data_IF_226207795125
#
_entry.id   IF_226207795125
#
_cell.length_a   1.000
_cell.length_b   1.000
_cell.length_c   1.000
_cell.angle_alpha   90.00
_cell.angle_beta   90.00
_cell.angle_gamma   90.00
#
_symmetry.space_group_name_H-M   'P 1'
#
loop_
_entity.id
_entity.type
_entity.pdbx_description
1 polymer ?
#
# COMPACT_ATOMS: atom_id res chain seq x y z
N UNK A 1 -17.49 -38.52 31.78
CA UNK A 1 -16.69 -37.55 32.76
C UNK A 1 -16.91 -35.69 32.31
N UNK A 2 -17.55 -35.56 33.25
CA UNK A 2 -17.80 -33.87 33.44
C UNK A 2 -16.56 -32.96 34.12
N UNK A 3 -16.11 -32.49 33.24
CA UNK A 3 -15.01 -31.50 32.96
C UNK A 3 -14.62 -30.38 31.79
N UNK A 4 -15.75 -30.09 31.86
CA UNK A 4 -15.62 -28.69 30.51
C UNK A 4 -14.98 -27.63 31.76
N UNK A 5 -14.78 -26.37 30.44
CA UNK A 5 -14.76 -24.71 30.09
C UNK A 5 -14.95 -23.84 30.91
N UNK A 6 -14.89 -24.54 32.72
CA UNK A 6 -15.25 -23.67 33.94
C UNK A 6 -13.00 -22.80 34.01
N UNK A 7 -12.40 -23.30 33.61
CA UNK A 7 -10.87 -23.05 34.34
C UNK A 7 -10.49 -22.44 32.94
N UNK A 8 -10.83 -21.88 31.89
CA UNK A 8 -10.51 -20.65 30.55
C UNK A 8 -11.12 -20.08 30.41
N UNK A 9 -12.12 -19.49 30.69
CA UNK A 9 -13.51 -18.54 30.87
C UNK A 9 -12.90 -17.68 32.43
N UNK A 10 -12.71 -18.35 33.38
CA UNK A 10 -12.03 -17.34 34.53
C UNK A 10 -11.11 -16.72 34.80
N UNK A 11 -9.71 -17.13 33.86
CA UNK A 11 -8.52 -16.51 33.88
C UNK A 11 -8.70 -15.39 32.87
N UNK A 12 -9.29 -15.12 31.89
CA UNK A 12 -9.53 -14.25 31.22
C UNK A 12 -10.32 -12.49 31.76
N UNK A 13 -11.09 -13.11 32.62
CA UNK A 13 -12.09 -11.83 33.03
C UNK A 13 -11.38 -11.10 34.16
N UNK A 14 -10.53 -12.00 35.00
CA UNK A 14 -9.07 -11.19 36.37
C UNK A 14 -8.16 -10.23 35.47
N UNK A 15 -7.96 -10.84 34.41
CA UNK A 15 -6.52 -9.91 33.56
C UNK A 15 -7.09 -8.69 32.93
N UNK A 16 -8.52 -8.39 32.51
CA UNK A 16 -9.08 -7.46 32.35
C UNK A 16 -9.42 -6.53 32.88
N UNK A 17 -9.72 -6.74 34.16
CA UNK A 17 -9.71 -6.01 35.34
C UNK A 17 -8.10 -5.66 35.91
N UNK A 18 -7.53 -6.26 35.90
CA UNK A 18 -6.35 -5.60 36.53
C UNK A 18 -5.43 -4.40 35.76
N UNK A 19 -5.50 -4.77 34.28
CA UNK A 19 -5.01 -3.82 33.53
C UNK A 19 -5.67 -2.86 32.86
N UNK A 20 -6.99 -2.55 33.22
CA UNK A 20 -7.95 -1.63 32.75
C UNK A 20 -8.00 -0.85 34.72
N UNK A 21 -7.59 -0.75 35.54
CA UNK A 21 -7.29 0.08 36.71
C UNK A 21 -5.99 0.57 36.78
N UNK A 22 -5.17 -0.41 36.15
CA UNK A 22 -3.38 0.44 35.65
C UNK A 22 -3.42 1.41 34.68
N UNK A 23 -4.13 0.93 33.25
CA UNK A 23 -4.50 2.02 32.54
C UNK A 23 -5.39 3.30 33.14
N UNK A 24 -6.32 3.35 34.18
CA UNK A 24 -7.01 4.68 34.72
C UNK A 24 -5.63 4.99 35.76
N UNK A 25 -4.63 4.98 36.45
CA UNK A 25 -3.94 5.07 37.42
C UNK A 25 -2.47 5.81 36.59
N UNK A 26 -2.36 5.04 35.28
CA UNK A 26 -0.87 5.84 34.77
C UNK A 26 -1.43 7.12 33.69
N UNK A 27 -3.03 7.04 33.24
CA UNK A 27 -3.07 8.29 32.39
C UNK A 27 -3.54 9.48 33.66
N UNK A 28 -3.54 9.43 34.62
CA UNK A 28 -4.14 10.76 35.97
C UNK A 28 -2.75 11.45 35.88
N UNK A 29 -1.59 10.76 35.12
CA UNK A 29 -0.55 11.72 35.40
C UNK A 29 -0.45 12.54 33.91
N UNK A 30 -1.26 12.03 33.09
CA UNK A 30 -0.71 13.08 31.91
C UNK A 30 -1.63 14.39 31.89
N UNK A 31 -2.52 14.31 32.53
CA UNK A 31 -3.34 15.84 32.95
C UNK A 31 -2.66 16.50 33.64
N UNK A 32 -1.66 16.17 34.24
CA UNK A 32 -0.77 17.11 35.50
C UNK A 32 0.19 17.75 34.02
N UNK A 33 0.77 17.30 32.99
CA UNK A 33 1.78 18.19 31.81
C UNK A 33 0.89 19.28 31.62
N UNK A 34 -0.35 19.57 31.45
CA UNK A 34 -1.06 20.83 30.87
C UNK A 34 -0.85 21.82 31.70
N UNK A 35 -0.02 22.06 32.91
CA UNK A 35 0.37 23.16 33.60
C UNK A 35 1.68 23.44 33.82
N UNK A 36 2.05 23.90 32.78
CA UNK A 36 3.30 24.85 33.00
C UNK A 36 4.04 25.68 31.75
N UNK A 37 3.45 26.55 31.33
CA UNK A 37 3.31 27.46 30.08
C UNK A 37 5.03 28.19 29.79
N UNK A 38 5.18 28.74 28.58
CA UNK A 38 6.70 29.33 28.40
C UNK A 38 6.85 28.13 26.95
N UNK A 39 7.14 28.41 25.87
CA UNK A 39 7.40 29.42 25.35
C UNK A 39 6.74 29.64 23.86
N UNK A 40 6.33 30.36 23.33
CA UNK A 40 5.94 31.19 22.21
C UNK A 40 6.84 31.28 20.73
N UNK A 41 6.09 30.81 19.63
CA UNK A 41 5.77 31.56 18.48
C UNK A 41 4.94 31.62 18.07
N UNK A 42 3.96 32.37 17.48
CA UNK A 42 2.87 32.09 16.95
C UNK A 42 3.46 31.93 15.08
N UNK A 43 2.77 30.92 14.60
CA UNK A 43 2.68 30.62 12.80
C UNK A 43 0.46 30.55 13.11
N UNK A 44 -0.07 31.59 12.62
CA UNK A 44 -1.54 32.03 12.64
C UNK A 44 -1.47 31.23 11.23
N UNK A 45 -1.70 29.79 11.53
CA UNK A 45 -2.62 28.91 9.79
C UNK A 45 -3.86 29.34 9.86
N UNK A 46 -4.65 29.93 9.28
CA UNK A 46 -5.85 30.66 8.86
C UNK A 46 -6.90 28.91 8.99
N UNK A 47 -7.34 28.07 9.75
CA UNK A 47 -8.27 27.21 9.44
C UNK A 47 -9.91 27.74 8.90
N UNK A 48 -10.26 28.33 8.23
CA UNK A 48 -11.43 28.51 7.64
C UNK A 48 -11.57 28.46 6.19
N UNK A 49 -11.12 27.45 5.15
CA UNK A 49 -11.43 27.29 3.91
C UNK A 49 -12.02 26.00 3.87
N UNK A 50 -13.22 25.69 4.00
CA UNK A 50 -13.97 24.61 3.50
C UNK A 50 -13.17 24.30 1.93
N UNK A 51 -12.70 22.84 1.48
CA UNK A 51 -12.39 22.98 0.22
C UNK A 51 -13.72 22.26 -0.42
N UNK A 52 -14.41 23.05 -0.71
CA UNK A 52 -15.80 22.59 -1.52
C UNK A 52 -14.96 22.06 -2.29
N UNK A 53 -15.98 21.18 -2.46
CA UNK A 53 -16.29 19.40 -3.55
C UNK A 53 -16.00 19.77 -4.81
N UNK A 54 -15.78 21.26 -5.37
CA UNK A 54 -16.27 21.56 -6.69
C UNK A 54 -14.54 22.03 -7.29
N UNK A 55 -13.31 21.28 -7.30
CA UNK A 55 -12.20 20.81 -7.49
C UNK A 55 -11.71 19.53 -8.38
N UNK A 56 -13.21 18.82 -8.72
CA UNK A 56 -13.07 17.88 -9.28
C UNK A 56 -12.16 18.03 -10.58
N UNK A 57 -11.51 18.03 -11.61
CA UNK A 57 -11.05 17.96 -12.76
C UNK A 57 -12.39 17.55 -13.86
N UNK A 58 -13.22 18.24 -14.49
CA UNK A 58 -14.15 18.17 -15.56
C UNK A 58 -13.35 17.07 -16.56
N UNK A 59 -13.94 15.69 -16.52
CA UNK A 59 -13.47 14.07 -16.78
C UNK A 59 -13.58 14.68 -18.36
N UNK A 60 -14.18 15.65 -18.98
CA UNK A 60 -14.30 15.69 -20.64
C UNK A 60 -13.28 16.64 -21.27
N UNK A 61 -12.12 16.67 -20.30
CA UNK A 61 -10.72 17.27 -21.26
C UNK A 61 -9.91 16.19 -21.64
N UNK A 62 -10.56 15.06 -21.11
CA UNK A 62 -9.86 13.67 -22.00
C UNK A 62 -10.93 13.72 -23.03
N UNK A 63 -10.52 13.70 -24.07
CA UNK A 63 -11.29 13.68 -25.29
C UNK A 63 -11.14 12.27 -25.83
N UNK A 64 -11.17 11.61 -25.49
CA UNK A 64 -11.64 10.21 -25.55
C UNK A 64 -12.34 9.34 -24.90
N UNK A 65 -13.93 9.49 -25.21
CA UNK A 65 -14.85 9.40 -24.00
C UNK A 65 -15.14 7.86 -23.92
N UNK A 66 -14.23 7.36 -22.72
CA UNK A 66 -14.97 6.29 -22.08
C UNK A 66 -15.69 6.12 -20.96
N UNK A 67 -17.24 6.16 -21.30
CA UNK A 67 -17.77 5.71 -19.95
C UNK A 67 -17.28 4.48 -19.76
N UNK A 68 -16.95 3.59 -18.63
CA UNK A 68 -16.99 2.72 -18.33
C UNK A 68 -18.18 2.39 -17.34
N UNK A 69 -19.20 1.95 -18.33
CA UNK A 69 -20.71 1.39 -18.11
C UNK A 69 -20.49 -0.31 -17.74
N UNK A 70 -20.71 -0.34 -16.21
CA UNK A 70 -21.35 -1.75 -15.81
C UNK A 70 -20.51 -2.69 -15.41
N UNK A 71 -19.11 -2.75 -14.80
CA UNK A 71 -18.50 -3.82 -15.18
C UNK A 71 -17.27 -3.83 -14.20
N UNK A 72 -17.21 -2.45 -13.65
CA UNK A 72 -16.00 -1.99 -11.72
C UNK A 72 -17.05 -3.01 -10.74
N UNK A 73 -16.57 -3.62 -10.27
CA UNK A 73 -17.55 -4.26 -9.11
C UNK A 73 -17.34 -3.47 -7.72
N UNK A 74 -18.78 -3.02 -7.84
CA UNK A 74 -19.37 -2.15 -7.34
C UNK A 74 -19.15 -2.48 -6.08
N UNK A 75 -18.55 -2.14 -5.25
CA UNK A 75 -17.82 -2.24 -3.50
C UNK A 75 -18.03 -0.94 -3.17
N UNK A 76 -19.15 -1.53 -1.88
CA UNK A 76 -19.69 -0.34 -0.87
C UNK A 76 -18.71 0.60 -0.28
N UNK A 77 -18.62 1.43 -0.70
CA UNK A 77 -17.58 2.50 0.07
C UNK A 77 -16.99 2.42 1.72
N UNK A 78 -15.90 2.43 2.04
CA UNK A 78 -15.72 1.98 3.69
C UNK A 78 -14.60 2.71 3.98
N UNK A 79 -14.56 2.61 5.37
CA UNK A 79 -13.41 3.30 6.04
C UNK A 79 -12.21 2.40 5.34
N UNK A 80 -11.89 1.89 4.95
CA UNK A 80 -9.94 1.61 4.45
C UNK A 80 -10.19 2.31 2.93
N UNK A 81 -11.07 2.58 2.53
CA UNK A 81 -10.97 4.19 1.19
C UNK A 81 -10.86 4.92 1.61
N UNK A 82 -10.64 5.53 2.64
CA UNK A 82 -10.86 7.06 3.10
C UNK A 82 -9.01 7.62 3.49
N UNK A 83 -8.59 9.10 3.09
CA UNK A 83 -7.56 9.00 3.67
C UNK A 83 -7.60 9.12 5.43
N UNK A 84 -8.33 9.92 6.09
CA UNK A 84 -8.21 9.90 7.38
C UNK A 84 -8.49 8.34 8.21
N UNK A 85 -8.56 7.53 7.55
CA UNK A 85 -8.58 6.15 8.47
C UNK A 85 -6.96 5.69 7.66
N UNK A 86 -6.06 5.97 6.65
CA UNK A 86 -5.10 5.48 6.28
C UNK A 86 -3.94 6.48 7.53
N UNK A 87 -4.17 7.50 7.22
CA UNK A 87 -3.57 8.45 8.44
C UNK A 87 -3.55 8.30 9.90
N UNK A 88 -4.29 7.76 10.46
CA UNK A 88 -4.69 7.25 11.49
C UNK A 88 -3.55 6.37 11.80
N UNK A 89 -3.85 4.96 11.12
CA UNK A 89 -3.53 3.75 10.54
C UNK A 89 -1.47 4.51 10.61
N UNK A 90 -0.89 5.04 9.83
CA UNK A 90 0.30 5.37 9.64
C UNK A 90 0.61 6.37 10.88
N UNK A 91 -0.29 6.99 10.99
CA UNK A 91 0.65 7.95 12.70
C UNK A 91 0.87 7.05 13.96
N UNK A 92 0.27 5.56 14.06
CA UNK A 92 0.36 4.80 14.98
C UNK A 92 1.27 3.98 14.37
N UNK A 93 1.55 3.23 13.06
CA UNK A 93 2.43 2.55 12.81
C UNK A 93 4.21 3.45 13.07
N UNK A 94 4.16 4.35 12.73
CA UNK A 94 5.27 5.62 12.88
C UNK A 94 5.42 5.38 14.35
N UNK A 95 4.37 5.77 15.08
CA UNK A 95 4.73 5.80 16.44
C UNK A 95 5.20 4.72 17.12
N UNK A 96 4.60 3.35 16.47
CA UNK A 96 5.38 2.27 17.10
C UNK A 96 6.91 1.99 16.50
N UNK A 97 6.96 2.03 15.26
CA UNK A 97 8.28 1.99 14.73
C UNK A 97 8.89 3.07 15.84
N UNK A 98 9.37 4.19 15.81
CA UNK A 98 10.23 4.80 17.03
C UNK A 98 10.12 4.27 18.47
N UNK A 99 9.13 3.58 18.49
CA UNK A 99 9.41 2.81 20.61
C UNK A 99 9.76 1.66 20.50
N UNK A 100 9.57 0.96 19.14
CA UNK A 100 10.06 -0.66 19.11
C UNK A 100 11.17 -0.94 17.73
N UNK A 101 10.95 -0.18 17.20
CA UNK A 101 11.45 -0.80 15.78
C UNK A 101 10.92 -1.73 14.71
N UNK A 102 9.63 -1.01 15.03
CA UNK A 102 8.12 -2.32 14.62
C UNK A 102 7.63 -1.76 13.05
N UNK A 103 8.19 -2.78 11.95
CA UNK A 103 8.12 -1.92 10.71
C UNK A 103 6.62 -1.56 10.06
N UNK A 104 5.97 -1.96 10.95
CA UNK A 104 4.02 -1.94 10.35
C UNK A 104 3.39 -3.16 9.45
N UNK A 105 2.33 -2.73 9.26
CA UNK A 105 1.85 -4.09 8.73
C UNK A 105 2.03 -4.07 7.21
N UNK A 106 2.16 -5.39 7.30
CA UNK A 106 2.00 -5.98 5.55
C UNK A 106 1.03 -6.58 4.86
N UNK A 107 0.44 -5.85 4.66
CA UNK A 107 -0.66 -6.60 3.80
C UNK A 107 -0.18 -7.69 2.95
N UNK A 108 -1.14 -8.70 2.99
CA UNK A 108 -1.21 -10.14 2.32
C UNK A 108 -0.04 -11.12 2.83
N UNK A 109 1.41 -10.58 3.46
CA UNK A 109 2.23 -11.69 3.55
C UNK A 109 2.62 -12.58 4.22
N UNK A 110 1.36 -13.18 5.45
CA UNK A 110 1.65 -14.02 6.29
C UNK A 110 0.83 -15.36 5.58
N UNK A 111 0.02 -15.63 4.97
CA UNK A 111 -0.59 -16.46 3.97
C UNK A 111 0.26 -16.85 2.84
N UNK A 112 0.83 -15.79 2.41
CA UNK A 112 1.02 -16.11 0.52
C UNK A 112 2.55 -15.65 0.35
N UNK A 113 3.61 -15.48 1.46
CA UNK A 113 4.69 -14.65 0.76
C UNK A 113 4.58 -13.88 -0.86
N UNK A 114 3.46 -13.15 -0.77
CA UNK A 114 3.40 -12.49 -2.34
C UNK A 114 4.21 -11.16 -2.49
N UNK A 115 4.86 -11.02 -1.62
CA UNK A 115 6.30 -9.75 -1.82
C UNK A 115 7.39 -10.41 -2.55
N UNK A 116 7.64 -11.49 -2.16
CA UNK A 116 8.75 -12.52 -2.30
C UNK A 116 8.40 -13.02 -4.01
N UNK A 117 7.53 -13.82 -3.95
CA UNK A 117 6.83 -14.26 -5.01
C UNK A 117 6.88 -13.42 -6.36
N UNK A 118 5.92 -12.29 -5.92
CA UNK A 118 6.13 -11.18 -7.39
C UNK A 118 7.25 -10.82 -7.66
N UNK A 119 7.83 -10.22 -6.87
CA UNK A 119 9.72 -9.73 -7.09
C UNK A 119 10.08 -10.74 -7.60
N UNK A 120 10.33 -12.34 -6.93
CA UNK A 120 10.73 -12.71 -8.04
C UNK A 120 10.25 -13.61 -9.15
N UNK A 121 9.30 -13.37 -9.50
CA UNK A 121 8.57 -13.91 -10.67
C UNK A 121 8.80 -12.53 -11.89
N UNK A 122 8.74 -10.97 -11.72
CA UNK A 122 8.63 -10.27 -11.90
C UNK A 122 10.45 -10.23 -12.57
N UNK A 123 11.25 -10.54 -11.66
CA UNK A 123 12.62 -10.59 -12.35
C UNK A 123 12.83 -11.34 -13.37
N UNK A 124 12.59 -12.44 -13.27
CA UNK A 124 13.16 -13.67 -13.94
C UNK A 124 12.05 -13.93 -15.24
N UNK A 125 11.05 -13.82 -15.31
CA UNK A 125 9.79 -13.70 -16.55
C UNK A 125 10.01 -12.73 -17.51
N UNK A 126 10.33 -11.43 -16.86
CA UNK A 126 10.47 -10.04 -17.79
C UNK A 126 11.21 -8.94 -17.79
N UNK A 127 12.51 -9.59 -16.45
CA UNK A 127 13.83 -8.55 -16.47
C UNK A 127 14.96 -9.75 -16.27
N UNK A 128 14.63 -10.61 -16.46
CA UNK A 128 15.94 -11.57 -16.40
C UNK A 128 16.95 -10.90 -16.83
N UNK A 129 17.25 -10.10 -17.81
CA UNK A 129 18.77 -9.11 -17.62
C UNK A 129 19.09 -7.98 -17.66
N UNK A 130 17.92 -7.20 -17.37
CA UNK A 130 17.83 -5.62 -17.80
C UNK A 130 16.97 -5.24 -15.88
N UNK A 131 17.02 -6.60 -14.80
CA UNK A 131 16.27 -5.86 -13.40
C UNK A 131 17.19 -5.04 -12.97
N UNK A 132 18.58 -4.98 -12.72
CA UNK A 132 19.54 -3.77 -12.14
C UNK A 132 19.08 -2.15 -13.16
N UNK A 133 18.51 -2.02 -14.18
CA UNK A 133 18.35 -1.08 -15.08
C UNK A 133 17.09 -0.83 -14.76
N UNK A 134 15.67 -1.85 -14.79
CA UNK A 134 14.61 -1.53 -14.61
C UNK A 134 14.13 -0.25 -13.81
N UNK A 135 13.32 0.63 -14.10
CA UNK A 135 12.64 1.71 -12.90
C UNK A 135 12.03 1.08 -12.23
N UNK A 136 11.88 0.96 -10.93
CA UNK A 136 9.87 0.33 -10.60
C UNK A 136 9.47 1.07 -9.83
N UNK A 137 8.21 1.71 -10.04
CA UNK A 137 7.37 2.48 -9.18
C UNK A 137 6.63 1.12 -8.37
N UNK A 138 6.59 1.60 -6.89
CA UNK A 138 5.83 0.76 -5.92
C UNK A 138 4.97 2.07 -5.30
N UNK A 139 3.34 1.78 -5.99
CA UNK A 139 2.54 3.02 -5.73
C UNK A 139 1.68 2.19 -4.14
N UNK A 140 1.07 3.55 -3.47
CA UNK A 140 0.87 2.93 -2.30
C UNK A 140 1.48 2.53 -1.06
N UNK A 141 3.19 2.50 -1.13
CA UNK A 141 3.96 2.07 -0.90
C UNK A 141 4.18 1.69 1.01
N UNK A 142 3.25 2.56 1.32
CA UNK A 142 2.91 1.97 2.58
C UNK A 142 4.38 2.57 3.32
N UNK A 143 4.73 1.35 4.10
CA UNK A 143 5.69 1.01 5.37
C UNK A 143 7.13 0.96 4.56
N UNK A 144 7.12 0.27 3.14
CA UNK A 144 8.09 0.42 2.05
C UNK A 144 8.65 -0.93 1.99
N UNK A 145 8.23 -1.94 2.52
CA UNK A 145 8.82 -3.36 3.01
C UNK A 145 8.85 -4.44 1.41
N UNK A 146 7.59 -3.66 0.65
CA UNK A 146 7.74 -4.05 -0.58
C UNK A 146 9.03 -3.99 -1.67
N UNK A 147 9.73 -2.64 -1.31
CA UNK A 147 11.19 -2.09 -1.80
C UNK A 147 11.92 -2.81 -1.27
N UNK A 148 12.37 -3.26 0.02
CA UNK A 148 13.03 -3.65 0.35
C UNK A 148 13.16 -5.26 -0.26
N UNK A 149 11.96 -5.61 -0.14
CA UNK A 149 11.94 -7.05 -1.13
C UNK A 149 12.87 -6.93 -2.71
N UNK A 150 12.07 -5.97 -3.47
CA UNK A 150 12.57 -5.54 -4.55
C UNK A 150 13.94 -5.77 -4.87
N UNK A 151 14.61 -4.64 -3.61
CA UNK A 151 16.08 -4.69 -3.57
C UNK A 151 16.78 -5.74 -3.12
N UNK A 152 16.09 -6.93 -2.38
CA UNK A 152 16.80 -8.20 -2.16
C UNK A 152 17.01 -8.88 -3.53
N UNK A 153 15.43 -8.85 -4.23
CA UNK A 153 16.07 -9.18 -5.89
C UNK A 153 16.49 -8.70 -6.38
N UNK A 154 17.83 -7.95 -6.41
CA UNK A 154 18.27 -7.15 -7.17
C UNK A 154 18.29 -6.07 -7.84
N UNK A 155 16.68 -5.42 -7.88
CA UNK A 155 16.34 -4.20 -8.41
C UNK A 155 17.07 -3.35 -7.50
N UNK A 156 17.80 -2.03 -8.54
CA UNK A 156 18.40 -0.83 -7.92
C UNK A 156 17.97 0.26 -8.26
N UNK A 157 16.56 0.58 -9.13
CA UNK A 157 16.30 1.68 -9.41
C UNK A 157 14.44 1.91 -8.77
N UNK A 158 14.65 2.08 -7.68
CA UNK A 158 13.04 1.56 -6.98
C UNK A 158 12.95 3.11 -6.42
N UNK A 159 11.42 3.36 -6.65
CA UNK A 159 10.48 4.43 -6.12
C UNK A 159 9.23 4.39 -6.03
N UNK A 160 9.16 4.59 -4.32
CA UNK A 160 8.22 4.29 -3.63
C UNK A 160 7.45 5.74 -3.41
N UNK A 161 5.92 5.89 -3.47
CA UNK A 161 5.07 6.86 -3.32
C UNK A 161 3.49 6.47 -2.74
N UNK A 162 3.15 7.63 -1.51
CA UNK A 162 2.06 7.43 -0.44
C UNK A 162 1.47 8.63 -0.72
N UNK A 163 0.09 9.02 -0.95
CA UNK A 163 -0.31 9.66 -0.48
C UNK A 163 -0.33 10.52 1.58
N UNK A 164 0.13 9.52 2.00
CA UNK A 164 0.39 10.03 3.45
C UNK A 164 1.69 10.13 3.52
N UNK A 165 1.81 11.55 4.37
CA UNK A 165 3.16 11.55 4.91
C UNK A 165 4.01 11.08 5.69
N UNK A 166 2.98 10.00 6.77
CA UNK A 166 3.65 9.31 7.81
C UNK A 166 3.83 8.00 6.99
N UNK A 167 3.44 7.85 6.14
CA UNK A 167 3.23 6.52 5.71
C UNK A 167 4.63 6.82 4.92
N UNK A 168 4.99 7.62 4.14
CA UNK A 168 6.28 8.02 3.62
C UNK A 168 7.48 7.94 4.50
N UNK A 169 7.09 8.77 5.34
CA UNK A 169 8.35 8.43 6.71
C UNK A 169 8.47 7.34 7.27
N UNK A 170 7.13 6.64 7.37
CA UNK A 170 7.66 4.95 7.88
C UNK A 170 8.62 4.42 6.64
N UNK A 171 8.36 4.41 5.99
CA UNK A 171 8.89 3.66 4.67
C UNK A 171 10.05 4.12 4.73
N UNK A 172 11.08 5.19 4.71
CA UNK A 172 12.31 6.21 4.85
C UNK A 172 13.07 5.64 6.02
N UNK A 173 11.98 5.43 7.02
CA UNK A 173 12.96 4.34 8.18
C UNK A 173 13.04 3.16 7.97
N UNK A 174 12.09 2.40 7.47
CA UNK A 174 12.19 1.38 7.40
C UNK A 174 13.61 0.82 6.41
N UNK A 175 13.77 1.60 5.42
CA UNK A 175 14.71 1.83 4.09
C UNK A 175 16.06 1.73 4.72
N UNK A 176 15.97 2.72 5.69
CA UNK A 176 17.17 3.31 6.43
C UNK A 176 17.53 1.83 7.41
N UNK A 177 16.80 1.40 8.08
CA UNK A 177 16.99 0.25 9.38
C UNK A 177 17.41 -0.88 8.64
N UNK A 178 16.98 -0.96 7.29
CA UNK A 178 17.38 -2.37 6.41
C UNK A 178 18.83 -2.26 6.04
N UNK A 179 19.44 -1.26 6.06
CA UNK A 179 21.03 -0.99 5.52
C UNK A 179 21.48 -1.52 6.69
N UNK A 180 21.64 -1.29 7.81
CA UNK A 180 22.03 -1.34 9.17
C UNK A 180 22.43 -2.35 9.76
N UNK A 181 23.44 -2.90 10.70
CA UNK A 181 23.28 -4.08 10.82
C UNK A 181 22.39 -4.80 11.50
N UNK A 182 22.35 -6.02 11.11
CA UNK A 182 21.12 -6.78 11.31
C UNK A 182 19.86 -6.59 10.30
N UNK A 183 20.03 -5.21 9.52
CA UNK A 183 18.66 -4.97 8.73
C UNK A 183 18.84 -6.28 7.61
N UNK A 184 17.77 -6.66 7.08
CA UNK A 184 17.36 -7.50 5.67
C UNK A 184 18.26 -7.16 4.43
N UNK A 185 18.84 -6.15 4.40
CA UNK A 185 20.05 -5.39 2.87
C UNK A 185 20.84 -5.44 3.30
N UNK A 186 21.52 -5.46 4.89
CA UNK A 186 22.44 -5.33 5.41
C UNK A 186 23.45 -6.40 4.87
N UNK A 187 24.89 -6.19 4.51
CA UNK A 187 25.96 -6.94 3.63
C UNK A 187 25.35 -7.22 2.18
N UNK A 188 24.19 -7.17 2.11
CA UNK A 188 24.17 -7.53 0.39
C UNK A 188 25.17 -6.76 -0.56
N UNK A 189 25.67 -7.60 -1.47
CA UNK A 189 26.28 -7.30 -2.53
C UNK A 189 26.26 -6.06 -3.33
N UNK A 190 26.68 -5.37 -3.87
CA UNK A 190 26.24 -4.34 -5.11
C UNK A 190 25.32 -2.97 -4.22
N UNK A 191 25.01 -2.96 -3.11
CA UNK A 191 23.95 -1.91 -2.68
C UNK A 191 24.81 -0.70 -2.57
N UNK A 192 25.59 -0.20 -2.74
CA UNK A 192 26.43 0.72 -3.55
C UNK A 192 25.51 1.46 -5.11
N UNK A 193 25.24 0.67 -5.58
CA UNK A 193 23.88 0.62 -6.76
C UNK A 193 22.60 0.97 -6.22
N UNK A 194 22.14 0.83 -5.01
CA UNK A 194 21.22 0.77 -4.86
C UNK A 194 20.62 1.98 -4.81
N UNK A 195 19.68 2.25 -6.10
CA UNK A 195 19.07 3.88 -5.16
C UNK A 195 17.57 3.73 -5.22
N UNK A 196 16.77 4.09 -4.12
CA UNK A 196 15.58 4.38 -3.94
C UNK A 196 15.11 5.51 -3.33
N UNK A 197 13.97 6.02 -3.96
CA UNK A 197 13.46 7.67 -3.91
C UNK A 197 11.79 6.92 -3.36
N UNK A 198 11.59 8.04 -2.56
CA UNK A 198 9.96 7.55 -1.16
C UNK A 198 9.29 9.22 -1.72
N UNK A 199 8.73 9.47 -1.86
CA UNK A 199 8.12 11.31 -1.49
C UNK A 199 6.40 10.74 -1.60
N UNK A 200 6.08 12.01 -1.01
CA UNK A 200 4.24 12.23 -1.33
C UNK A 200 4.01 12.14 -2.39
N UNK A 201 3.08 11.84 -3.13
CA UNK A 201 2.35 11.45 -3.95
C UNK A 201 0.78 11.06 -4.12
N UNK A 202 -0.08 11.98 -4.62
CA UNK A 202 -1.65 11.53 -4.72
C UNK A 202 -1.25 10.67 -6.41
N UNK A 203 -1.58 9.40 -6.54
CA UNK A 203 -1.70 8.94 -7.37
C UNK A 203 -3.01 9.53 -8.58
N UNK A 204 -4.15 10.08 -7.77
CA UNK A 204 -5.33 10.39 -8.93
C UNK A 204 -4.90 11.72 -9.83
N UNK A 205 -3.31 12.66 -8.50
CA UNK A 205 -3.44 14.02 -9.22
C UNK A 205 -1.91 14.01 -9.54
N UNK A 206 -1.12 12.98 -9.97
CA UNK A 206 0.43 12.47 -9.67
C UNK A 206 0.67 13.74 -10.86
N UNK A 207 2.07 14.74 -10.45
CA UNK A 207 3.01 15.22 -11.37
C UNK A 207 4.01 14.57 -11.66
N UNK A 208 4.15 12.88 -11.36
CA UNK A 208 5.31 12.36 -12.18
C UNK A 208 5.67 12.65 -13.79
N UNK A 209 6.50 12.79 -14.43
CA UNK A 209 6.19 12.41 -15.83
C UNK A 209 6.09 11.36 -16.21
N UNK A 210 5.46 11.58 -17.14
CA UNK A 210 5.16 10.35 -18.32
C UNK A 210 5.87 9.45 -18.89
N UNK A 211 5.77 8.16 -19.22
CA UNK A 211 6.60 7.17 -18.88
C UNK A 211 7.90 7.15 -18.27
N UNK A 212 7.76 6.87 -17.31
CA UNK A 212 9.34 7.32 -16.05
C UNK A 212 9.41 6.19 -15.53
N UNK A 213 8.61 5.00 -16.18
CA UNK A 213 8.34 4.06 -15.16
C UNK A 213 8.60 2.51 -16.47
N UNK A 214 9.33 1.81 -15.95
CA UNK A 214 9.38 0.32 -16.81
C UNK A 214 8.44 -0.82 -16.05
N UNK A 215 8.28 -0.81 -14.78
CA UNK A 215 7.15 -1.48 -14.03
C UNK A 215 6.25 -0.41 -12.77
N UNK A 216 5.06 -0.61 -12.83
CA UNK A 216 4.46 0.02 -12.17
C UNK A 216 3.68 -1.28 -11.03
N UNK A 217 3.81 -1.37 -9.68
CA UNK A 217 3.74 -2.34 -8.73
C UNK A 217 2.97 -1.72 -7.94
N UNK A 218 1.76 -2.31 -7.59
CA UNK A 218 0.37 -2.41 -6.82
C UNK A 218 0.25 -3.83 -5.79
N UNK A 219 0.05 -3.30 -4.56
CA UNK A 219 -0.25 -4.23 -3.48
C UNK A 219 -1.23 -3.64 -2.60
N UNK A 220 -2.65 -3.44 -3.09
CA UNK A 220 -3.73 -3.14 -2.00
C UNK A 220 -4.25 -1.62 -2.31
N UNK A 221 -3.50 -1.21 -3.25
CA UNK A 221 -3.50 0.08 -3.47
C UNK A 221 -4.83 0.23 -4.18
N UNK A 222 -5.00 -0.77 -5.61
CA UNK A 222 -6.25 -0.44 -6.41
C UNK A 222 -7.04 -0.73 -5.41
N UNK A 223 -7.50 -2.16 -4.27
CA UNK A 223 -7.97 -2.39 -3.55
C UNK A 223 -8.55 -0.96 -2.44
N UNK A 224 -7.73 -0.42 -2.09
CA UNK A 224 -8.24 0.41 -1.15
C UNK A 224 -8.98 1.89 -2.09
N UNK A 225 -8.51 2.01 -3.46
CA UNK A 225 -9.24 2.57 -4.31
C UNK A 225 -10.51 2.64 -4.43
N UNK A 226 -10.50 1.11 -4.92
CA UNK A 226 -12.15 0.66 -5.45
C UNK A 226 -13.62 0.73 -4.28
N UNK A 227 -12.57 0.89 -2.97
CA UNK A 227 -13.70 1.74 -1.93
C UNK A 227 -13.76 2.69 -1.52
N UNK A 228 -13.59 3.61 -2.54
CA UNK A 228 -13.53 5.06 -2.60
C UNK A 228 -14.67 5.52 -3.38
N UNK A 229 -14.31 5.48 -4.73
CA UNK A 229 -15.45 5.54 -6.00
C UNK A 229 -14.88 4.65 -7.31
N UNK A 230 -15.75 4.86 -8.01
CA UNK A 230 -15.29 4.00 -9.44
C UNK A 230 -14.61 4.93 -10.70
N UNK A 231 -14.88 6.35 -10.45
CA UNK A 231 -14.02 7.35 -10.94
C UNK A 231 -13.00 7.29 -11.09
N UNK A 232 -12.35 7.24 -9.23
CA UNK A 232 -11.02 6.94 -9.49
C UNK A 232 -10.27 5.57 -9.01
N UNK A 233 -10.92 4.88 -9.21
CA UNK A 233 -10.65 3.36 -9.90
C UNK A 233 -9.90 3.89 -11.72
N UNK A 234 -10.64 4.24 -12.53
CA UNK A 234 -10.70 4.68 -13.81
C UNK A 234 -9.35 6.15 -13.68
N UNK A 235 -9.59 6.65 -12.84
CA UNK A 235 -8.12 7.84 -12.54
C UNK A 235 -6.82 7.47 -12.53
N UNK A 236 -7.01 6.53 -11.77
CA UNK A 236 -5.61 5.62 -11.01
C UNK A 236 -4.90 4.54 -12.12
N UNK A 237 -5.87 4.01 -12.90
CA UNK A 237 -5.49 3.03 -14.03
C UNK A 237 -5.03 3.70 -14.99
N UNK A 238 -5.66 5.08 -15.09
CA UNK A 238 -5.30 5.96 -16.33
C UNK A 238 -3.78 6.71 -15.85
N UNK A 239 -3.28 7.24 -14.86
CA UNK A 239 -2.20 7.39 -14.15
C UNK A 239 -1.18 6.49 -14.40
N UNK A 240 -1.61 5.03 -13.68
CA UNK A 240 -0.87 4.13 -14.08
C UNK A 240 -0.11 3.90 -15.49
N UNK A 241 -1.52 4.23 -16.76
CA UNK A 241 -1.24 3.79 -18.04
C UNK A 241 -0.39 4.93 -18.13
N UNK A 242 -0.64 6.30 -17.61
CA UNK A 242 0.45 7.14 -18.48
C UNK A 242 1.87 6.90 -17.90
N UNK A 243 2.44 7.03 -16.09
CA UNK A 243 3.48 6.52 -15.84
C UNK A 243 4.42 5.27 -16.75
N UNK A 244 3.86 4.34 -17.06
CA UNK A 244 4.35 3.15 -17.48
C UNK A 244 4.73 3.20 -18.70
N UNK A 245 6.26 2.88 -19.13
CA UNK A 245 6.78 3.38 -20.75
C UNK A 245 5.67 1.66 -21.26
N UNK A 246 5.58 2.54 -23.51
CA UNK A 246 5.23 1.23 -23.95
C UNK A 246 5.76 0.32 -23.61
N UNK A 247 5.21 -1.21 -23.54
CA UNK A 247 5.64 -2.19 -23.50
C UNK A 247 6.51 -2.57 -22.14
N UNK A 248 6.22 -1.75 -21.02
CA UNK A 248 6.65 -2.11 -19.33
C UNK A 248 5.15 -2.40 -19.00
N UNK A 249 5.21 -2.63 -17.59
CA UNK A 249 4.37 -3.64 -16.88
C UNK A 249 3.78 -2.93 -15.66
N UNK A 250 2.51 -3.49 -15.64
CA UNK A 250 1.70 -3.03 -14.63
C UNK A 250 1.70 -4.02 -13.59
N UNK A 251 1.90 -4.52 -12.24
CA UNK A 251 1.77 -5.33 -11.69
C UNK A 251 0.93 -5.35 -10.38
N UNK A 252 -0.36 -6.02 -10.70
CA UNK A 252 -1.88 -6.08 -9.36
C UNK A 252 -1.52 -6.82 -8.59
N UNK A 253 -1.48 -6.53 -7.26
CA UNK A 253 -1.71 -7.75 -6.37
C UNK A 253 -2.42 -6.98 -5.53
N UNK A 254 -4.20 -8.42 -5.52
CA UNK A 254 -5.14 -7.54 -4.83
C UNK A 254 -5.95 -8.88 -4.02
N UNK A 255 -6.67 -8.50 -3.14
CA UNK A 255 -7.40 -9.14 -2.47
C UNK A 255 -9.01 -8.73 -2.58
N UNK A 256 -9.60 -7.56 -3.37
CA UNK A 256 -11.16 -7.52 -3.75
C UNK A 256 -11.48 -7.72 -4.96
N UNK A 257 -10.54 -8.04 -5.93
CA UNK A 257 -11.05 -8.69 -7.11
C UNK A 257 -10.22 -10.17 -7.51
N UNK A 258 -10.98 -10.63 -8.31
CA UNK A 258 -10.64 -12.12 -8.78
C UNK A 258 -9.96 -11.78 -9.71
N UNK A 259 -9.45 -13.01 -10.42
CA UNK A 259 -8.56 -12.61 -11.85
C UNK A 259 -8.87 -12.20 -12.90
N UNK A 260 -9.97 -12.71 -13.31
CA UNK A 260 -10.81 -12.57 -14.55
C UNK A 260 -11.70 -11.22 -14.13
N UNK A 261 -12.02 -10.73 -13.21
CA UNK A 261 -12.35 -9.19 -12.87
C UNK A 261 -11.69 -8.46 -13.22
N UNK A 262 -10.18 -8.71 -12.87
CA UNK A 262 -9.21 -7.96 -13.07
C UNK A 262 -8.36 -7.44 -14.37
N UNK A 263 -9.41 -8.67 -14.95
CA UNK A 263 -8.37 -9.15 -16.57
C UNK A 263 -9.56 -7.53 -17.27
N UNK A 264 -10.79 -7.67 -17.05
CA UNK A 264 -12.09 -6.93 -17.53
C UNK A 264 -11.55 -5.89 -17.58
N UNK A 265 -11.32 -5.00 -16.26
CA UNK A 265 -11.39 -3.88 -15.90
C UNK A 265 -10.00 -3.46 -16.44
N UNK A 266 -9.03 -4.12 -16.26
CA UNK A 266 -7.78 -3.69 -17.31
C UNK A 266 -7.89 -3.52 -18.77
N UNK A 267 -8.23 -4.97 -19.50
CA UNK A 267 -9.10 -4.52 -20.57
C UNK A 267 -10.11 -3.49 -21.54
N UNK A 268 -10.96 -2.88 -20.36
CA UNK A 268 -11.73 -1.61 -20.37
C UNK A 268 -11.03 -0.42 -20.49
N UNK A 269 -9.70 -0.76 -20.16
CA UNK A 269 -9.18 0.72 -20.01
C UNK A 269 -8.28 0.95 -22.04
N UNK A 270 -8.34 0.40 -22.72
CA UNK A 270 -7.74 0.08 -23.92
C UNK A 270 -6.51 0.31 -23.73
N UNK A 271 -5.43 0.11 -22.55
CA UNK A 271 -4.20 0.27 -22.37
C UNK A 271 -3.23 -0.57 -22.02
N UNK A 272 -4.29 -1.60 -21.61
CA UNK A 272 -3.19 -2.70 -20.86
C UNK A 272 -3.50 -3.81 -21.86
N UNK A 273 -2.71 -5.11 -21.61
CA UNK A 273 -2.99 -6.32 -21.94
C UNK A 273 -2.26 -7.04 -21.09
N UNK A 274 -3.42 -8.36 -20.83
CA UNK A 274 -2.71 -9.82 -19.71
C UNK A 274 -1.65 -10.32 -20.06
N UNK A 275 -0.52 -10.03 -19.43
CA UNK A 275 0.76 -10.97 -19.70
C UNK A 275 1.04 -11.91 -18.64
N UNK A 276 0.59 -12.21 -17.56
CA UNK A 276 0.85 -13.09 -16.90
C UNK A 276 -0.12 -13.10 -15.09
N UNK A 277 0.59 -14.15 -14.51
CA UNK A 277 -0.20 -13.74 -13.05
C UNK A 277 0.47 -14.99 -12.29
N UNK A 278 0.03 -15.32 -11.60
CA UNK A 278 0.50 -16.10 -10.29
C UNK A 278 -0.44 -17.23 -9.32
N UNK A 279 -0.43 -17.71 -9.43
CA UNK A 279 -1.16 -18.96 -8.65
C UNK A 279 -1.03 -19.18 -7.32
N UNK A 280 -2.22 -18.76 -6.74
CA UNK A 280 -1.80 -18.93 -4.60
C UNK A 280 -2.37 -19.87 -4.41
N UNK A 281 -2.27 -20.65 -3.00
CA UNK A 281 -2.98 -21.35 -2.93
C UNK A 281 -4.84 -21.42 -2.91
N UNK A 282 -5.55 -22.32 -2.96
CA UNK A 282 -6.81 -22.14 -3.32
C UNK A 282 -7.71 -22.34 -2.00
N UNK A 283 -8.62 -21.61 -1.39
CA UNK A 283 -9.76 -22.88 -0.60
C UNK A 283 -11.05 -22.96 -1.48
N UNK A 284 -11.58 -24.21 -1.45
CA UNK A 284 -12.62 -24.47 -2.39
C UNK A 284 -13.71 -24.50 -1.07
N UNK A 285 -15.16 -23.71 -1.41
CA UNK A 285 -16.06 -23.99 -0.81
C UNK A 285 -17.40 -24.02 -1.46
N UNK A 286 -18.66 -24.67 -1.48
CA UNK A 286 -19.29 -24.92 -2.06
C UNK A 286 -19.24 -24.90 -3.49
N UNK A 287 -18.16 -25.11 -4.06
CA UNK A 287 -17.78 -25.79 -5.46
C UNK A 287 -17.50 -24.56 -6.25
N UNK A 288 -16.96 -23.46 -5.53
CA UNK A 288 -16.24 -22.07 -6.06
C UNK A 288 -14.74 -22.38 -5.33
N UNK A 289 -13.83 -22.22 -6.22
CA UNK A 289 -12.63 -22.18 -6.08
C UNK A 289 -11.95 -20.78 -6.15
N UNK A 290 -11.47 -20.16 -5.01
CA UNK A 290 -10.91 -18.91 -5.03
C UNK A 290 -9.31 -19.37 -4.15
N UNK A 291 -8.49 -18.10 -4.37
CA UNK A 291 -7.43 -17.89 -3.43
C UNK A 291 -8.03 -16.04 -3.10
N UNK A 292 -7.35 -15.81 -1.12
CA UNK A 292 -7.26 -14.87 -0.74
C UNK A 292 -6.90 -13.98 -1.57
N UNK A 293 -5.98 -13.98 -2.30
CA UNK A 293 -4.72 -13.09 -3.00
C UNK A 293 -4.39 -13.28 -4.50
N UNK A 294 -4.96 -12.23 -5.54
CA UNK A 294 -4.40 -12.61 -6.72
C UNK A 294 -3.48 -11.40 -7.40
N UNK A 295 -2.28 -11.56 -8.14
CA UNK A 295 -1.26 -11.30 -8.37
C UNK A 295 -1.20 -11.43 -9.95
N UNK A 296 -1.18 -10.25 -10.68
CA UNK A 296 -1.51 -10.24 -12.02
C UNK A 296 -0.53 -9.07 -12.85
N UNK A 297 0.09 -9.47 -14.01
CA UNK A 297 1.21 -8.75 -14.58
C UNK A 297 0.34 -8.49 -15.97
N UNK A 298 -0.05 -6.80 -16.39
CA UNK A 298 -0.13 -6.43 -17.48
C UNK A 298 0.89 -5.04 -18.31
N UNK A 299 0.63 -5.91 -19.66
CA UNK A 299 1.05 -4.93 -20.47
C UNK A 299 0.82 -3.74 -21.20
N UNK A 300 1.25 -2.17 -20.52
CA UNK A 300 0.95 -1.36 -21.69
C UNK A 300 1.16 -1.44 -22.84
N UNK A 301 -0.02 -1.21 -24.14
CA UNK A 301 -0.29 -1.25 -24.61
C UNK A 301 0.20 0.48 -26.17
#
# INVERSE_FOLDING_TARGET
EKGGAEGYFNKTESMFKRDRDQFLQQNAKYDQYNQSGLVSEEIEVNMDEEISDSSVPDVNQFKDGLSMNQTVADFDASRVGTRDHWKDVYENELSNFHATGDPGECWFEEESKCMQRVSWWVRNEFFTESYKTARILDVGTGNGMMLIELAKFGFRRLTGVDYIPQAVELAKNNIKASKEEGGPLYGMPDLNDLHVEIFVDDLLHSNLPDESFDVIHDKGTLDAISLSSKEHVSAYLLTCARLTVKGGLLVLTSCNFAGEELEHLLEETKRFKRAGGLSYPTIEFGGRRGSRVVSQAYRRI
#
